data_IF_964060398281
#
_entry.id   IF_964060398281
#
_cell.length_a   1.000
_cell.length_b   1.000
_cell.length_c   1.000
_cell.angle_alpha   90.00
_cell.angle_beta   90.00
_cell.angle_gamma   90.00
#
_symmetry.space_group_name_H-M   'P 1'
#
loop_
_entity.id
_entity.type
_entity.pdbx_description
1 polymer ?
#
# COMPACT_ATOMS: atom_id res chain seq x y z
N UNK A 1 -45.63 -47.93 74.19
CA UNK A 1 -44.39 -47.49 73.82
C UNK A 1 -43.45 -47.43 72.86
N UNK A 2 -43.76 -48.14 71.45
CA UNK A 2 -43.36 -47.76 70.66
C UNK A 2 -43.23 -46.77 69.70
N UNK A 3 -44.95 -46.52 69.48
CA UNK A 3 -44.87 -45.36 68.70
C UNK A 3 -43.59 -44.00 69.34
N UNK A 4 -43.54 -43.78 70.73
CA UNK A 4 -42.68 -42.84 71.43
C UNK A 4 -41.46 -42.54 70.52
N UNK A 5 -40.75 -44.17 70.79
CA UNK A 5 -39.36 -44.50 70.17
C UNK A 5 -39.14 -44.59 68.64
N UNK A 6 -40.27 -44.76 67.62
CA UNK A 6 -40.49 -44.47 66.36
C UNK A 6 -40.31 -42.87 66.23
N UNK A 7 -41.26 -42.00 66.51
CA UNK A 7 -40.60 -40.58 66.89
C UNK A 7 -39.55 -39.73 67.03
N UNK A 8 -38.99 -40.30 67.86
CA UNK A 8 -37.81 -40.00 68.26
C UNK A 8 -36.68 -40.27 67.36
N UNK A 9 -36.44 -41.37 66.67
CA UNK A 9 -35.92 -41.89 66.17
C UNK A 9 -35.71 -41.00 64.69
N UNK A 10 -37.37 -41.49 64.21
CA UNK A 10 -37.38 -39.94 62.68
C UNK A 10 -36.61 -39.00 62.50
N UNK A 11 -37.24 -37.92 64.11
CA UNK A 11 -36.69 -36.92 64.34
C UNK A 11 -35.26 -36.54 64.42
N UNK A 12 -34.43 -37.53 65.08
CA UNK A 12 -32.82 -37.87 65.42
C UNK A 12 -32.28 -38.41 63.44
N UNK A 13 -33.51 -38.64 62.91
CA UNK A 13 -32.47 -38.99 61.27
C UNK A 13 -32.68 -37.83 60.64
N UNK A 14 -34.04 -37.09 60.86
CA UNK A 14 -34.24 -35.80 59.88
C UNK A 14 -33.11 -34.53 60.04
N UNK A 15 -33.04 -34.40 61.81
CA UNK A 15 -31.93 -33.56 62.27
C UNK A 15 -30.61 -34.10 61.66
N UNK A 16 -29.65 -34.90 61.97
CA UNK A 16 -28.96 -35.66 61.06
C UNK A 16 -28.75 -35.62 59.81
N UNK A 17 -29.86 -35.81 59.05
CA UNK A 17 -29.35 -35.40 57.40
C UNK A 17 -29.81 -34.37 57.19
N UNK A 18 -30.73 -33.09 57.53
CA UNK A 18 -30.43 -31.86 57.30
C UNK A 18 -29.46 -30.95 57.68
N UNK A 19 -28.22 -31.72 58.71
CA UNK A 19 -27.12 -30.61 59.29
C UNK A 19 -25.97 -31.20 58.33
N UNK A 20 -25.93 -32.71 58.01
CA UNK A 20 -25.05 -32.96 56.84
C UNK A 20 -25.35 -32.43 55.34
N UNK A 21 -26.62 -32.32 55.17
CA UNK A 21 -27.00 -31.75 53.65
C UNK A 21 -26.75 -30.22 53.92
N UNK A 22 -26.63 -29.05 54.88
CA UNK A 22 -26.32 -27.62 54.94
C UNK A 22 -24.53 -27.84 54.73
N UNK A 23 -24.24 -28.73 55.75
CA UNK A 23 -22.43 -28.92 55.25
C UNK A 23 -21.87 -28.99 53.99
N UNK A 24 -22.69 -30.27 53.31
CA UNK A 24 -21.73 -30.49 52.12
C UNK A 24 -22.54 -29.41 51.10
N UNK A 25 -23.50 -28.59 51.12
CA UNK A 25 -24.12 -27.79 49.91
C UNK A 25 -22.71 -26.46 50.40
N UNK A 26 -22.55 -25.35 51.61
CA UNK A 26 -21.73 -24.71 51.77
C UNK A 26 -20.35 -24.79 51.37
N UNK A 27 -19.97 -25.96 51.91
CA UNK A 27 -18.49 -26.24 50.82
C UNK A 27 -18.15 -26.95 49.53
N UNK A 28 -19.42 -26.98 48.73
CA UNK A 28 -19.32 -27.16 47.67
C UNK A 28 -19.10 -26.11 46.99
N UNK A 29 -20.43 -24.98 47.45
CA UNK A 29 -20.97 -23.98 46.94
C UNK A 29 -19.10 -22.76 47.47
N UNK A 30 -18.60 -23.12 48.09
CA UNK A 30 -17.26 -22.11 48.73
C UNK A 30 -16.15 -22.61 47.56
N UNK A 31 -16.20 -24.06 47.21
CA UNK A 31 -15.20 -24.95 46.12
C UNK A 31 -15.20 -23.76 44.85
N UNK A 32 -16.97 -23.95 44.38
CA UNK A 32 -17.31 -23.34 43.35
C UNK A 32 -16.88 -21.88 43.28
N UNK A 33 -17.11 -20.59 43.93
CA UNK A 33 -16.85 -19.51 44.51
C UNK A 33 -15.05 -19.23 43.99
N UNK A 34 -14.43 -20.19 44.48
CA UNK A 34 -12.95 -20.37 44.69
C UNK A 34 -12.34 -20.49 42.93
N UNK A 35 -13.20 -21.49 42.68
CA UNK A 35 -12.86 -22.25 41.15
C UNK A 35 -12.97 -21.17 40.30
N UNK A 36 -14.70 -20.77 40.06
CA UNK A 36 -14.99 -19.50 39.53
C UNK A 36 -14.17 -18.26 39.63
N UNK A 37 -13.39 -17.78 40.57
CA UNK A 37 -12.44 -16.26 40.21
C UNK A 37 -11.07 -16.89 40.16
N UNK A 38 -10.46 -18.09 40.35
CA UNK A 38 -9.36 -18.70 39.78
C UNK A 38 -9.47 -19.13 38.51
N UNK A 39 -10.33 -18.90 37.70
CA UNK A 39 -10.71 -18.99 36.36
C UNK A 39 -11.03 -17.76 35.36
N UNK A 40 -11.81 -16.45 36.36
CA UNK A 40 -11.61 -14.94 35.89
C UNK A 40 -10.45 -14.70 36.15
N UNK A 41 -9.69 -14.86 37.04
CA UNK A 41 -7.65 -14.00 37.33
C UNK A 41 -7.17 -14.57 35.68
N UNK A 42 -7.32 -16.09 35.71
CA UNK A 42 -6.76 -16.68 34.55
C UNK A 42 -7.21 -16.25 33.32
N UNK A 43 -8.45 -15.49 33.01
CA UNK A 43 -9.03 -15.29 31.87
C UNK A 43 -8.58 -13.80 31.71
N UNK A 44 -8.53 -13.12 32.65
CA UNK A 44 -8.18 -11.88 32.75
C UNK A 44 -6.72 -11.36 31.91
N UNK A 45 -5.90 -12.34 33.13
CA UNK A 45 -4.29 -12.39 32.79
C UNK A 45 -4.18 -12.72 31.27
N UNK A 46 -4.96 -13.87 30.60
CA UNK A 46 -4.64 -14.23 29.32
C UNK A 46 -4.87 -12.65 27.81
N UNK A 47 -6.21 -12.15 28.91
CA UNK A 47 -6.89 -10.72 27.90
C UNK A 47 -5.72 -9.73 28.20
N UNK A 48 -5.29 -9.33 29.31
CA UNK A 48 -3.68 -8.56 29.20
C UNK A 48 -2.68 -9.11 28.64
N UNK A 49 -2.63 -10.37 28.55
CA UNK A 49 -1.43 -10.49 27.41
C UNK A 49 -1.64 -10.26 26.16
N UNK A 50 -2.40 -10.85 25.42
CA UNK A 50 -3.47 -10.49 24.18
C UNK A 50 -3.12 -8.89 24.07
N UNK A 51 -3.75 -8.36 24.40
CA UNK A 51 -3.81 -6.55 24.84
C UNK A 51 -2.49 -6.11 24.83
N UNK A 52 -1.16 -6.70 25.46
CA UNK A 52 0.10 -6.05 25.55
C UNK A 52 1.06 -6.46 23.95
N UNK A 53 0.22 -7.80 24.19
CA UNK A 53 1.18 -8.12 22.58
C UNK A 53 0.58 -7.59 21.38
N UNK A 54 -0.74 -7.63 21.27
CA UNK A 54 -1.48 -6.70 20.46
C UNK A 54 -1.21 -4.92 20.37
N UNK A 55 -1.22 -4.28 21.51
CA UNK A 55 -0.27 -2.77 21.33
C UNK A 55 0.81 -2.66 21.09
N UNK A 56 1.80 -4.16 21.75
CA UNK A 56 3.59 -3.90 21.09
C UNK A 56 3.60 -4.52 19.65
N UNK A 57 2.85 -5.57 18.75
CA UNK A 57 2.68 -5.41 17.69
C UNK A 57 2.34 -4.23 16.74
N UNK A 58 1.17 -3.36 17.73
CA UNK A 58 0.74 -2.28 16.76
C UNK A 58 1.66 -0.91 17.18
N UNK A 59 2.45 -0.81 18.48
CA UNK A 59 3.13 -0.10 18.29
C UNK A 59 4.78 -0.19 17.48
N UNK A 60 5.63 -1.69 16.98
CA UNK A 60 6.15 -2.07 16.37
C UNK A 60 5.55 -1.36 14.59
N UNK A 61 4.36 -1.63 14.29
CA UNK A 61 3.70 -1.36 13.23
C UNK A 61 3.97 -0.05 12.66
N UNK A 62 3.27 0.40 13.91
CA UNK A 62 3.42 2.04 13.89
C UNK A 62 4.64 2.95 14.09
N UNK A 63 5.82 2.31 14.57
CA UNK A 63 7.29 2.39 14.37
C UNK A 63 7.53 2.40 13.06
N UNK A 64 7.34 0.67 12.28
CA UNK A 64 7.52 0.15 11.03
C UNK A 64 6.92 1.48 9.95
N UNK A 65 5.84 1.59 10.01
CA UNK A 65 4.81 2.66 9.29
C UNK A 65 5.55 4.05 9.49
N UNK A 66 6.39 4.55 10.47
CA UNK A 66 7.06 5.87 10.48
C UNK A 66 7.74 5.44 9.83
N UNK A 67 8.63 4.58 9.71
CA UNK A 67 9.82 4.75 9.44
C UNK A 67 9.92 4.65 7.68
N UNK A 68 8.81 3.72 7.30
CA UNK A 68 8.27 3.13 5.85
C UNK A 68 7.79 4.82 4.83
N UNK A 69 7.04 5.50 5.65
CA UNK A 69 6.82 7.02 5.34
C UNK A 69 7.87 8.26 5.38
N UNK A 70 8.59 7.93 6.16
CA UNK A 70 10.38 8.99 6.15
C UNK A 70 9.86 10.02 5.00
N UNK A 71 10.30 9.56 3.89
CA UNK A 71 10.52 10.32 2.39
C UNK A 71 8.99 11.42 2.09
N UNK A 72 7.61 10.93 2.56
CA UNK A 72 6.53 11.77 2.70
C UNK A 72 6.54 12.83 3.79
N UNK A 73 7.02 12.49 5.01
CA UNK A 73 7.02 13.33 6.30
C UNK A 73 8.10 14.04 5.80
N UNK A 74 9.08 14.43 5.00
CA UNK A 74 10.52 14.87 4.30
C UNK A 74 9.10 15.67 3.43
N UNK A 75 8.47 14.97 2.43
CA UNK A 75 7.81 16.39 1.39
C UNK A 75 6.74 16.98 2.12
N UNK A 76 6.50 16.57 2.72
CA UNK A 76 5.46 17.55 4.16
C UNK A 76 6.29 18.57 4.68
N UNK A 77 7.07 18.55 5.51
CA UNK A 77 8.23 19.51 5.50
C UNK A 77 8.80 20.36 4.76
N UNK A 78 9.03 19.85 3.54
CA UNK A 78 9.37 20.53 2.45
C UNK A 78 8.52 21.29 1.71
N UNK A 79 6.74 20.86 1.42
CA UNK A 79 5.86 21.47 0.85
C UNK A 79 5.43 22.23 2.01
N UNK A 80 5.46 22.63 3.21
CA UNK A 80 5.27 23.36 4.28
C UNK A 80 5.71 24.82 3.77
N UNK A 81 7.33 23.88 4.45
CA UNK A 81 8.40 25.55 3.95
C UNK A 81 8.26 26.03 2.87
N UNK A 82 8.21 25.30 1.10
CA UNK A 82 7.51 26.06 0.35
C UNK A 82 6.57 26.72 0.20
N UNK A 83 5.38 26.90 0.98
CA UNK A 83 4.32 27.31 0.67
C UNK A 83 4.49 28.15 1.81
N UNK A 84 5.66 28.69 3.03
CA UNK A 84 5.49 29.56 3.63
C UNK A 84 6.20 30.42 3.04
N UNK A 85 7.58 30.35 1.87
CA UNK A 85 8.43 30.82 1.33
C UNK A 85 7.27 31.29 0.47
N UNK A 86 6.19 30.94 -0.25
CA UNK A 86 5.51 31.78 -1.18
C UNK A 86 4.58 32.47 -0.58
N UNK A 87 4.14 32.44 0.64
CA UNK A 87 3.67 33.43 1.29
C UNK A 87 4.35 34.55 1.56
N UNK A 88 5.43 34.62 2.04
CA UNK A 88 6.37 35.65 2.17
C UNK A 88 6.89 36.42 1.11
N UNK A 89 6.68 35.95 0.35
CA UNK A 89 6.93 36.44 -1.43
C UNK A 89 5.85 37.35 -1.80
N UNK A 90 4.63 36.97 -1.12
CA UNK A 90 3.47 38.39 -1.59
C UNK A 90 3.03 39.39 -0.74
N UNK A 91 3.56 40.65 -0.97
CA UNK A 91 3.36 41.81 -0.25
C UNK A 91 2.86 42.33 0.61
N UNK A 92 1.41 41.85 0.06
CA UNK A 92 0.23 41.90 0.77
C UNK A 92 0.31 40.99 2.16
N UNK A 93 0.32 39.71 2.10
CA UNK A 93 0.57 38.64 3.50
C UNK A 93 2.04 39.34 4.61
N UNK A 94 3.14 39.11 3.26
CA UNK A 94 4.21 39.58 3.80
C UNK A 94 4.26 39.73 5.60
N UNK A 95 3.04 41.10 5.56
CA UNK A 95 3.62 41.93 7.03
C UNK A 95 2.68 40.92 8.18
N UNK A 96 2.16 40.28 7.78
CA UNK A 96 1.21 39.29 8.66
C UNK A 96 1.91 38.07 9.15
N UNK A 97 2.82 37.67 8.27
CA UNK A 97 3.35 36.50 8.71
C UNK A 97 4.93 36.80 9.11
N UNK A 98 4.37 36.81 10.95
CA UNK A 98 5.57 36.71 11.72
C UNK A 98 6.47 36.07 11.58
N UNK A 99 8.00 36.24 11.43
CA UNK A 99 9.25 35.08 11.44
C UNK A 99 8.60 33.83 12.61
N UNK A 100 8.03 34.06 13.65
CA UNK A 100 7.47 33.31 14.69
C UNK A 100 6.77 31.77 14.07
N UNK A 101 6.60 32.06 13.05
CA UNK A 101 6.07 30.67 12.32
C UNK A 101 6.50 29.49 12.44
N UNK A 102 8.04 29.46 12.65
CA UNK A 102 9.37 28.41 13.06
C UNK A 102 8.84 28.13 14.40
N UNK A 103 8.48 29.12 15.37
CA UNK A 103 8.43 28.88 16.89
C UNK A 103 7.17 27.69 17.08
N UNK A 104 7.25 27.63 18.45
CA UNK A 104 6.65 26.03 18.58
C UNK A 104 5.01 26.51 18.99
N UNK A 105 4.51 28.05 18.45
CA UNK A 105 2.96 28.20 19.30
C UNK A 105 2.38 28.59 18.29
N UNK A 106 2.60 27.93 16.98
CA UNK A 106 1.88 28.05 15.58
C UNK A 106 1.42 26.35 15.30
N UNK A 107 1.58 24.98 15.74
CA UNK A 107 1.82 24.58 15.62
C UNK A 107 0.46 23.80 14.22
N UNK A 108 -0.35 24.19 14.64
CA UNK A 108 -1.94 23.67 14.17
C UNK A 108 -2.15 24.80 12.83
N UNK A 109 -1.12 25.47 12.24
CA UNK A 109 -1.14 26.86 10.66
C UNK A 109 -0.26 26.41 9.79
N UNK A 110 1.15 25.50 10.72
CA UNK A 110 1.77 24.82 9.91
C UNK A 110 1.84 23.63 8.98
N UNK A 111 0.93 22.91 10.06
CA UNK A 111 0.19 21.63 9.80
C UNK A 111 -0.67 21.78 8.54
N UNK A 112 -1.13 22.80 8.59
CA UNK A 112 -2.67 23.19 7.86
C UNK A 112 -1.62 23.44 6.13
N UNK A 113 -0.71 24.41 6.53
CA UNK A 113 -0.22 24.35 4.95
C UNK A 113 0.71 23.28 4.45
N UNK A 114 1.42 22.17 5.63
CA UNK A 114 1.85 21.35 5.09
C UNK A 114 0.64 19.92 4.58
N UNK A 115 -0.59 20.24 4.93
CA UNK A 115 -1.51 19.12 4.47
C UNK A 115 -2.13 19.59 2.91
N UNK A 116 -2.31 21.06 3.22
CA UNK A 116 -2.13 21.97 1.60
C UNK A 116 -1.20 21.23 0.43
N UNK A 117 -0.36 21.41 0.89
CA UNK A 117 1.18 21.33 -0.32
C UNK A 117 1.18 19.74 -0.81
N UNK A 118 0.94 19.20 0.25
CA UNK A 118 0.50 17.44 0.66
C UNK A 118 -0.55 17.05 -0.77
N UNK A 119 -1.96 17.56 -0.66
CA UNK A 119 -3.01 17.53 -0.82
C UNK A 119 -2.84 18.39 -2.78
N UNK A 120 -1.94 19.03 -2.78
CA UNK A 120 -1.89 20.10 -4.17
C UNK A 120 -0.70 18.99 -4.80
N UNK A 121 0.32 17.95 -4.11
CA UNK A 121 1.16 17.71 -4.66
C UNK A 121 0.67 15.89 -4.95
N UNK A 122 -0.19 15.55 -4.95
CA UNK A 122 -1.04 14.37 -4.70
C UNK A 122 -1.63 14.62 -5.91
N UNK A 123 -2.80 15.83 -6.44
CA UNK A 123 -3.45 16.17 -7.20
C UNK A 123 -2.75 16.23 -8.44
N UNK A 124 -1.89 17.08 -8.23
CA UNK A 124 -0.74 17.17 -9.30
C UNK A 124 -0.30 15.96 -10.21
N UNK A 125 0.42 14.77 -9.46
CA UNK A 125 0.50 13.50 -9.42
C UNK A 125 -0.81 12.85 -10.29
N UNK A 126 -1.80 12.71 -9.94
CA UNK A 126 -2.63 12.06 -10.48
C UNK A 126 -3.25 12.91 -11.18
N UNK A 127 -3.01 14.60 -11.84
CA UNK A 127 -3.21 14.87 -13.32
C UNK A 127 -2.43 14.39 -14.06
N UNK A 128 -0.96 14.26 -14.04
CA UNK A 128 0.11 13.60 -14.65
C UNK A 128 -0.01 12.18 -15.34
N UNK A 129 -0.77 11.59 -14.53
CA UNK A 129 -1.22 10.18 -14.88
C UNK A 129 -2.13 10.24 -15.49
N UNK A 130 -3.76 11.11 -15.38
CA UNK A 130 -4.68 11.39 -16.46
C UNK A 130 -4.04 11.57 -17.81
N UNK A 131 -3.45 12.65 -17.74
CA UNK A 131 -2.61 13.44 -19.15
C UNK A 131 -2.05 12.20 -19.92
N UNK A 132 -1.66 11.37 -19.36
CA UNK A 132 -0.95 10.04 -19.87
C UNK A 132 -2.04 8.93 -20.44
N UNK A 133 -2.81 8.48 -19.63
CA UNK A 133 -3.88 8.19 -20.19
C UNK A 133 -4.37 8.72 -21.19
N UNK A 134 -5.16 9.59 -21.13
CA UNK A 134 -6.04 10.56 -22.23
C UNK A 134 -5.09 10.14 -23.33
N UNK A 135 -3.84 10.36 -23.68
CA UNK A 135 -2.90 10.52 -24.71
C UNK A 135 -2.78 9.24 -25.04
N UNK A 136 -2.06 8.30 -24.52
CA UNK A 136 -2.00 6.82 -24.86
C UNK A 136 -2.47 5.81 -24.47
N UNK A 137 -3.74 5.91 -24.08
CA UNK A 137 -5.37 5.31 -24.32
C UNK A 137 -6.28 5.63 -24.85
N UNK A 138 -6.90 6.96 -24.49
CA UNK A 138 -7.84 7.45 -25.54
C UNK A 138 -7.81 8.27 -27.06
N UNK A 139 -6.80 8.64 -26.89
CA UNK A 139 -6.46 9.03 -28.00
C UNK A 139 -6.46 8.14 -29.05
N UNK A 140 -5.15 6.98 -28.92
CA UNK A 140 -5.01 6.04 -29.99
C UNK A 140 -6.76 4.81 -29.85
N UNK A 141 -7.17 4.94 -29.31
CA UNK A 141 -8.44 4.22 -29.31
C UNK A 141 -9.56 4.92 -30.26
N UNK A 142 -9.91 6.49 -30.34
CA UNK A 142 -10.22 6.70 -31.27
C UNK A 142 -9.92 6.71 -32.26
N UNK A 143 -8.29 7.13 -32.56
CA UNK A 143 -8.02 7.06 -33.69
C UNK A 143 -8.03 5.74 -34.78
N UNK A 144 -7.82 5.00 -33.78
CA UNK A 144 -7.60 3.47 -34.15
C UNK A 144 -9.32 2.67 -34.75
N UNK A 145 -10.21 3.30 -33.70
CA UNK A 145 -11.67 3.04 -33.97
C UNK A 145 -12.24 3.78 -35.35
N UNK A 146 -11.42 4.78 -35.70
CA UNK A 146 -11.94 5.58 -36.96
C UNK A 146 -12.05 4.75 -38.07
N UNK A 147 -10.78 4.05 -37.90
CA UNK A 147 -10.58 2.64 -39.30
C UNK A 147 -10.75 1.30 -39.04
N UNK A 148 -11.42 0.79 -37.75
CA UNK A 148 -11.19 -0.85 -36.93
C UNK A 148 -12.57 -0.64 -36.40
N UNK A 149 -13.65 -0.43 -37.48
CA UNK A 149 -15.47 -0.65 -36.55
C UNK A 149 -15.59 -1.46 -35.68
N UNK A 150 -14.88 -2.49 -35.32
CA UNK A 150 -15.10 -3.51 -34.20
C UNK A 150 -14.47 -2.86 -33.21
N UNK A 151 -13.33 -2.18 -32.60
CA UNK A 151 -12.87 -1.47 -31.90
C UNK A 151 -13.60 -0.43 -31.11
N UNK A 152 -14.21 0.61 -31.99
CA UNK A 152 -14.96 1.36 -31.77
C UNK A 152 -16.25 0.78 -30.81
N UNK A 153 -16.92 -0.14 -31.31
CA UNK A 153 -17.84 -0.97 -30.99
C UNK A 153 -18.02 -1.22 -29.48
N UNK A 154 -16.70 -1.99 -29.47
CA UNK A 154 -16.34 -2.82 -27.70
C UNK A 154 -15.68 -1.68 -27.00
N UNK A 155 -16.02 -0.78 -26.66
CA UNK A 155 -15.48 0.45 -26.03
C UNK A 155 -14.60 -0.10 -24.73
N UNK A 156 -15.18 -0.48 -23.94
CA UNK A 156 -14.28 -0.80 -22.66
C UNK A 156 -13.26 -2.24 -23.01
N UNK A 157 -13.96 -3.04 -23.70
CA UNK A 157 -12.57 -3.73 -24.34
C UNK A 157 -11.33 -3.45 -25.20
N UNK A 158 -11.43 -2.60 -25.52
CA UNK A 158 -10.73 -1.72 -26.03
C UNK A 158 -9.58 -0.77 -25.13
N UNK A 159 -10.49 -0.07 -24.43
CA UNK A 159 -9.62 0.92 -23.52
C UNK A 159 -9.46 -0.14 -22.13
N UNK A 160 -9.42 -1.33 -21.86
CA UNK A 160 -8.49 -2.06 -21.00
C UNK A 160 -7.27 -2.83 -21.73
N UNK A 161 -7.79 -3.33 -22.79
CA UNK A 161 -6.23 -3.56 -23.57
C UNK A 161 -5.43 -2.71 -24.08
N UNK A 162 -5.48 -1.10 -23.98
CA UNK A 162 -4.38 -0.68 -24.48
C UNK A 162 -4.13 0.00 -23.06
N UNK A 163 -4.66 -0.17 -22.21
CA UNK A 163 -4.56 0.44 -20.41
C UNK A 163 -3.79 -0.51 -19.90
N UNK A 164 -3.74 -2.00 -20.33
CA UNK A 164 -2.66 -2.65 -19.99
C UNK A 164 -1.63 -3.12 -20.53
N UNK A 165 -1.28 -3.24 -21.69
CA UNK A 165 -0.21 -3.37 -22.63
C UNK A 165 0.41 -1.57 -22.18
N UNK A 166 0.40 -0.62 -22.47
CA UNK A 166 0.78 0.43 -21.97
C UNK A 166 0.76 1.07 -20.57
N UNK A 167 -0.09 1.05 -19.77
CA UNK A 167 0.20 1.30 -18.34
C UNK A 167 0.87 0.32 -17.58
N UNK A 168 0.05 -1.09 -17.46
CA UNK A 168 0.42 -2.18 -16.95
C UNK A 168 2.10 -2.59 -16.48
N UNK A 169 1.91 -3.35 -18.28
CA UNK A 169 3.42 -4.04 -18.55
C UNK A 169 4.53 -3.29 -19.17
N UNK A 170 4.41 -1.70 -19.58
CA UNK A 170 5.66 -1.06 -20.55
C UNK A 170 5.77 -0.29 -18.67
N UNK A 171 4.54 0.47 -18.20
CA UNK A 171 5.03 1.75 -16.53
C UNK A 171 5.03 0.35 -15.74
N UNK A 172 5.24 -0.88 -15.63
CA UNK A 172 5.77 -1.84 -14.57
C UNK A 172 7.37 -1.71 -14.61
N UNK A 173 7.63 -1.81 -15.92
CA UNK A 173 9.36 -2.43 -16.21
C UNK A 173 9.46 -0.80 -16.46
N UNK A 174 9.52 0.12 -17.03
CA UNK A 174 10.57 1.25 -17.38
C UNK A 174 10.42 2.77 -16.16
N UNK A 175 8.95 2.08 -15.17
CA UNK A 175 9.08 3.52 -14.42
C UNK A 175 9.57 2.70 -12.43
N UNK A 176 10.71 2.85 -12.85
CA UNK A 176 11.22 1.62 -11.79
C UNK A 176 11.96 2.58 -10.61
N UNK A 177 10.67 2.83 -9.52
CA UNK A 177 11.04 3.18 -8.17
C UNK A 177 13.06 2.88 -7.63
N UNK A 178 13.57 1.83 -7.90
CA UNK A 178 14.85 2.09 -7.05
C UNK A 178 16.10 2.30 -7.95
N UNK A 179 15.80 2.54 -9.33
CA UNK A 179 16.69 3.06 -10.51
C UNK A 179 16.19 4.57 -10.30
N UNK A 180 15.40 5.10 -10.07
CA UNK A 180 15.23 6.58 -9.94
C UNK A 180 15.60 7.42 -8.77
N UNK A 181 17.31 7.78 -8.67
CA UNK A 181 17.25 8.17 -7.28
C UNK A 181 16.62 9.86 -7.73
N UNK A 182 16.07 10.61 -7.00
CA UNK A 182 16.06 12.45 -6.68
C UNK A 182 16.68 12.88 -5.86
N UNK A 183 17.24 14.06 -5.58
CA UNK A 183 18.30 14.88 -4.55
C UNK A 183 17.27 14.40 -3.53
N UNK A 184 16.32 13.67 -3.32
CA UNK A 184 15.72 13.58 -1.77
C UNK A 184 16.23 12.08 -1.20
N UNK A 185 16.27 11.49 -2.21
CA UNK A 185 17.12 10.14 -1.87
C UNK A 185 18.15 10.19 -1.47
N UNK A 186 18.77 10.82 -1.84
CA UNK A 186 20.64 11.07 -1.47
C UNK A 186 20.14 11.41 -0.09
N UNK A 187 20.08 12.74 -0.01
CA UNK A 187 19.32 13.09 1.21
C UNK A 187 18.59 12.17 2.69
N UNK A 188 18.16 11.35 1.90
CA UNK A 188 17.71 10.43 3.44
C UNK A 188 18.10 9.13 3.61
N UNK A 189 19.19 8.63 2.53
CA UNK A 189 20.24 7.64 2.31
C UNK A 189 21.20 7.92 3.11
N UNK A 190 22.01 9.33 2.94
CA UNK A 190 23.62 9.79 3.24
C UNK A 190 23.14 10.48 4.50
N UNK A 191 22.23 11.42 4.30
CA UNK A 191 22.16 12.48 5.72
C UNK A 191 21.72 11.79 6.66
N UNK A 192 20.37 11.52 6.51
CA UNK A 192 19.57 10.95 7.58
C UNK A 192 19.76 9.55 7.77
N UNK A 193 20.53 8.95 7.21
CA UNK A 193 20.93 7.31 7.42
C UNK A 193 19.76 6.51 7.32
N UNK A 194 18.39 6.73 7.16
CA UNK A 194 17.70 5.30 6.78
C UNK A 194 18.24 4.57 6.13
N UNK A 195 17.92 3.60 6.98
CA UNK A 195 17.79 1.99 5.68
C UNK A 195 17.49 1.81 4.38
N UNK A 196 18.19 1.43 3.61
CA UNK A 196 17.76 1.38 2.10
C UNK A 196 17.00 0.63 1.68
N UNK A 197 16.55 -0.86 2.27
CA UNK A 197 15.82 -0.91 2.56
C UNK A 197 14.36 -1.10 2.28
N UNK A 198 13.92 -0.48 4.03
CA UNK A 198 12.78 0.13 4.50
C UNK A 198 12.43 1.55 3.60
N UNK A 199 13.54 2.31 2.73
CA UNK A 199 13.40 3.59 2.37
C UNK A 199 12.29 2.65 0.78
N UNK A 200 13.23 2.09 0.37
CA UNK A 200 12.28 1.66 -1.40
C UNK A 200 11.25 1.03 -1.37
N UNK A 201 11.11 -0.23 -0.01
CA UNK A 201 10.09 -1.14 0.15
C UNK A 201 8.35 -0.14 0.12
N UNK A 202 9.07 0.93 0.97
CA UNK A 202 7.81 1.85 1.55
C UNK A 202 7.37 3.09 0.10
N UNK A 203 8.44 3.18 -0.46
CA UNK A 203 7.84 3.59 -1.85
C UNK A 203 7.67 2.88 -2.65
N UNK A 204 7.74 1.64 -2.85
CA UNK A 204 7.02 0.52 -4.29
C UNK A 204 5.63 0.42 -3.39
N UNK A 205 5.50 0.45 -1.86
CA UNK A 205 4.24 -0.19 -1.21
C UNK A 205 3.20 1.30 -1.72
N UNK A 206 4.02 2.70 -1.55
CA UNK A 206 2.79 3.90 -1.46
C UNK A 206 2.62 3.77 -2.78
N UNK A 207 3.50 3.61 -3.62
CA UNK A 207 3.38 3.65 -5.63
C UNK A 207 2.28 2.09 -5.48
N UNK A 208 2.30 1.41 -5.26
CA UNK A 208 0.59 0.41 -5.42
C UNK A 208 -0.53 1.12 -4.95
N UNK A 209 -0.17 1.94 -3.97
CA UNK A 209 -2.06 2.20 -3.14
C UNK A 209 -2.11 3.70 -3.89
N UNK A 210 -1.53 4.51 -4.37
CA UNK A 210 -1.60 5.53 -5.16
C UNK A 210 -1.93 4.99 -6.87
N UNK A 211 -1.64 3.49 -7.50
CA UNK A 211 -1.86 3.71 -8.63
C UNK A 211 -3.18 2.89 -8.55
N UNK A 212 -3.31 1.95 -7.25
CA UNK A 212 -4.67 1.21 -7.32
C UNK A 212 -5.88 2.51 -7.48
N UNK A 213 -5.71 3.53 -6.70
CA UNK A 213 -6.69 4.91 -6.37
C UNK A 213 -6.88 5.58 -7.48
N UNK A 214 -5.76 5.80 -8.16
CA UNK A 214 -5.59 6.47 -9.45
C UNK A 214 -6.13 5.90 -11.11
N UNK A 215 -5.94 5.01 -10.81
CA UNK A 215 -5.85 3.98 -12.48
C UNK A 215 -7.49 4.06 -12.16
N UNK A 216 -8.25 3.36 -10.71
CA UNK A 216 -9.29 2.86 -10.92
C UNK A 216 -10.40 4.43 -11.41
N UNK A 217 -9.98 5.16 -10.73
CA UNK A 217 -10.75 6.66 -11.15
C UNK A 217 -10.71 7.42 -12.66
N UNK A 218 -9.00 6.85 -13.33
CA UNK A 218 -8.77 7.21 -14.44
C UNK A 218 -9.63 6.34 -15.46
N UNK A 219 -10.19 4.92 -15.32
CA UNK A 219 -10.99 3.98 -15.52
C UNK A 219 -12.13 4.14 -16.13
N UNK A 220 -12.42 4.94 -14.73
CA UNK A 220 -14.18 5.22 -14.69
C UNK A 220 -14.00 6.29 -15.64
N UNK A 221 -13.42 7.60 -15.67
CA UNK A 221 -13.41 8.67 -16.29
C UNK A 221 -13.82 8.57 -17.84
N UNK A 222 -12.77 7.20 -17.98
CA UNK A 222 -13.02 6.83 -19.53
C UNK A 222 -13.69 5.75 -20.09
N UNK A 223 -14.99 5.80 -19.27
CA UNK A 223 -15.87 5.00 -19.32
C UNK A 223 -16.09 3.55 -19.35
N UNK A 224 -15.32 2.92 -18.44
CA UNK A 224 -15.36 1.73 -18.53
C UNK A 224 -16.11 1.39 -16.90
N UNK A 225 -16.98 0.37 -17.15
CA UNK A 225 -17.61 -0.36 -16.02
C UNK A 225 -16.84 -0.55 -14.51
N UNK A 226 -17.42 -0.35 -13.74
CA UNK A 226 -16.79 -0.07 -12.17
C UNK A 226 -16.43 -1.18 -11.81
N UNK A 227 -17.19 -2.64 -12.20
CA UNK A 227 -16.15 -3.67 -12.40
C UNK A 227 -15.04 -4.36 -12.77
N UNK A 228 -14.92 -3.66 -14.13
CA UNK A 228 -13.76 -4.06 -14.87
C UNK A 228 -12.79 -2.81 -14.07
N UNK A 229 -13.13 -1.85 -14.29
CA UNK A 229 -12.40 -1.01 -14.08
C UNK A 229 -11.33 -1.31 -12.34
N UNK A 230 -12.05 -1.89 -11.45
CA UNK A 230 -11.38 -2.59 -10.16
C UNK A 230 -10.74 -3.11 -10.78
N UNK A 231 -10.72 -4.64 -11.13
CA UNK A 231 -10.31 -5.31 -11.74
C UNK A 231 -8.59 -5.21 -12.51
N UNK A 232 -8.50 -4.54 -13.56
CA UNK A 232 -7.75 -3.71 -13.98
C UNK A 232 -6.78 -3.20 -12.78
N UNK A 233 -6.66 -2.24 -12.16
CA UNK A 233 -6.73 -1.87 -11.02
C UNK A 233 -5.61 -2.44 -9.94
N UNK A 234 -6.39 -3.86 -9.73
CA UNK A 234 -6.12 -4.55 -8.83
C UNK A 234 -4.84 -5.48 -9.26
N UNK A 235 -5.17 -5.47 -10.78
CA UNK A 235 -4.43 -6.48 -11.29
C UNK A 235 -2.90 -5.59 -11.85
N UNK A 236 -3.05 -4.02 -12.40
CA UNK A 236 -1.95 -3.22 -12.32
C UNK A 236 -1.23 -3.33 -11.29
N UNK A 237 -2.05 -3.03 -9.64
CA UNK A 237 -1.19 -2.92 -8.59
C UNK A 237 -0.39 -4.26 -8.52
N UNK A 238 -1.17 -5.44 -8.57
CA UNK A 238 0.16 -6.43 -8.74
C UNK A 238 0.88 -6.95 -9.46
N UNK A 239 0.73 -6.16 -10.88
CA UNK A 239 2.60 -6.05 -11.35
C UNK A 239 3.72 -5.58 -11.43
N UNK A 240 3.29 -4.73 -10.43
CA UNK A 240 3.78 -3.30 -9.85
C UNK A 240 5.30 -4.49 -9.29
N UNK A 241 5.65 -4.79 -8.14
CA UNK A 241 6.67 -5.45 -7.59
C UNK A 241 6.85 -6.13 -8.86
N UNK A 242 6.33 -6.75 -9.34
CA UNK A 242 6.84 -7.91 -10.54
C UNK A 242 7.75 -6.93 -10.83
N UNK A 243 7.38 -5.75 -11.84
CA UNK A 243 8.66 -5.31 -12.95
C UNK A 243 9.91 -4.37 -12.43
N UNK A 244 9.47 -4.20 -10.98
CA UNK A 244 10.91 -3.54 -10.10
C UNK A 244 11.18 -4.47 -10.10
N UNK A 245 11.00 -6.08 -9.43
CA UNK A 245 11.57 -7.30 -9.67
C UNK A 245 12.21 -7.48 -10.50
N UNK A 246 11.79 -7.91 -11.74
CA UNK A 246 12.18 -8.31 -13.20
C UNK A 246 13.63 -7.32 -13.41
N UNK A 247 13.71 -5.96 -13.38
CA UNK A 247 14.48 -4.58 -13.26
C UNK A 247 15.65 -4.97 -12.50
N UNK A 248 15.32 -5.62 -11.08
CA UNK A 248 16.60 -6.07 -10.40
C UNK A 248 17.83 -7.10 -10.76
N UNK A 249 16.38 -8.08 -11.59
CA UNK A 249 16.97 -9.50 -12.37
C UNK A 249 17.96 -8.93 -13.00
N UNK A 250 17.66 -7.93 -13.96
CA UNK A 250 18.56 -7.31 -15.14
C UNK A 250 19.69 -6.33 -14.70
N UNK A 251 19.73 -6.16 -13.70
CA UNK A 251 20.57 -5.27 -12.79
C UNK A 251 21.73 -6.13 -12.62
N UNK A 252 21.04 -7.19 -11.81
CA UNK A 252 22.06 -8.28 -11.33
C UNK A 252 22.61 -8.92 -12.01
N UNK A 253 22.32 -9.18 -13.30
CA UNK A 253 22.75 -10.14 -14.28
C UNK A 253 23.91 -9.13 -15.43
N UNK A 254 23.80 -8.12 -15.78
CA UNK A 254 24.16 -6.80 -16.73
C UNK A 254 25.33 -6.24 -16.43
N UNK A 255 25.15 -5.91 -14.63
CA UNK A 255 26.25 -5.03 -13.99
C UNK A 255 26.27 -3.33 -14.88
N UNK A 256 25.61 -3.20 -15.93
CA UNK A 256 25.88 -1.88 -16.47
C UNK A 256 24.82 -1.10 -16.38
N UNK A 257 23.68 -1.60 -16.16
CA UNK A 257 22.60 -0.41 -16.11
C UNK A 257 22.53 0.53 -16.26
N UNK A 258 23.49 1.31 -15.22
CA UNK A 258 23.20 3.22 -15.86
C UNK A 258 23.15 3.66 -16.88
N UNK A 259 24.09 3.23 -17.92
CA UNK A 259 24.52 4.05 -18.83
C UNK A 259 23.78 3.12 -19.84
N UNK A 260 23.42 2.12 -20.31
CA UNK A 260 21.85 1.38 -20.92
C UNK A 260 20.77 1.89 -20.72
N UNK A 261 20.36 2.20 -19.60
CA UNK A 261 18.77 2.04 -18.95
C UNK A 261 17.73 3.20 -20.00
N UNK A 262 18.49 4.05 -20.20
CA UNK A 262 17.47 5.03 -21.56
C UNK A 262 17.27 3.94 -22.42
N UNK A 263 18.31 3.53 -23.11
CA UNK A 263 18.01 2.36 -24.18
C UNK A 263 16.93 0.90 -24.27
N UNK A 264 17.86 0.62 -22.82
CA UNK A 264 16.53 -0.68 -22.32
C UNK A 264 14.98 -0.04 -22.21
N UNK A 265 14.69 0.87 -21.50
CA UNK A 265 13.46 1.05 -21.12
C UNK A 265 12.67 2.54 -22.68
N UNK A 266 13.41 2.42 -23.55
CA UNK A 266 13.04 3.41 -24.97
C UNK A 266 12.47 1.86 -25.44
N UNK A 267 13.53 0.88 -25.93
CA UNK A 267 13.16 -0.48 -26.24
C UNK A 267 11.91 -1.48 -25.48
N UNK A 268 12.01 -1.40 -24.62
CA UNK A 268 10.62 -1.46 -23.59
C UNK A 268 8.93 -0.82 -24.41
N UNK A 269 9.62 0.60 -24.49
CA UNK A 269 8.60 1.51 -24.66
C UNK A 269 7.91 1.17 -26.39
N UNK A 270 8.60 1.14 -27.14
CA UNK A 270 8.44 0.73 -28.62
C UNK A 270 8.07 -0.43 -29.13
N UNK A 271 8.32 -1.62 -28.05
CA UNK A 271 7.34 -2.96 -27.94
C UNK A 271 6.51 -2.94 -27.71
N UNK A 272 5.97 -2.34 -26.79
CA UNK A 272 4.82 -1.90 -26.19
C UNK A 272 3.63 -0.94 -26.96
N UNK A 273 4.21 -0.12 -27.77
CA UNK A 273 3.92 0.89 -28.53
C UNK A 273 3.29 -0.53 -30.01
N UNK A 274 4.17 -0.69 -30.20
CA UNK A 274 3.66 -1.80 -31.12
C UNK A 274 2.88 -2.83 -31.04
N UNK A 275 2.74 -3.27 -29.93
CA UNK A 275 2.12 -4.50 -29.36
C UNK A 275 0.88 -3.92 -29.21
N UNK A 276 0.52 -3.03 -28.53
CA UNK A 276 -0.73 -1.89 -28.52
C UNK A 276 -1.12 -1.40 -29.07
N UNK A 277 -0.42 -0.83 -30.61
CA UNK A 277 -1.59 -0.27 -31.47
C UNK A 277 -1.56 -1.07 -33.04
N UNK A 278 -0.40 -1.42 -32.95
CA UNK A 278 0.00 -2.53 -34.61
C UNK A 278 -0.69 -3.76 -34.72
N UNK A 279 -1.04 -4.70 -33.22
CA UNK A 279 -1.52 -5.49 -33.59
C UNK A 279 -3.70 -5.22 -33.31
N UNK A 280 -3.91 -4.57 -32.63
CA UNK A 280 -5.57 -4.41 -33.25
C UNK A 280 -5.64 -3.78 -34.77
N UNK A 281 -4.31 -3.02 -35.17
CA UNK A 281 -4.95 -2.55 -36.52
C UNK A 281 -4.65 -3.60 -37.56
N UNK A 282 -3.48 -4.23 -36.93
CA UNK A 282 -3.93 -5.80 -38.12
C UNK A 282 -4.74 -6.93 -38.19
N UNK A 283 -4.94 -7.07 -37.00
CA UNK A 283 -6.21 -8.19 -36.74
C UNK A 283 -7.16 -7.76 -36.45
N UNK A 284 -7.80 -6.64 -36.67
CA UNK A 284 -9.12 -5.76 -37.03
C UNK A 284 -10.08 -5.79 -35.56
N UNK A 285 -9.46 -7.16 -34.83
CA UNK A 285 -10.28 -7.44 -33.40
C UNK A 285 -9.56 -7.42 -32.24
N UNK A 286 -10.24 -6.89 -30.82
CA UNK A 286 -9.41 -7.19 -29.83
C UNK A 286 -10.21 -8.55 -29.44
N UNK A 287 -9.40 -9.76 -28.89
CA UNK A 287 -9.32 -11.00 -28.40
C UNK A 287 -10.27 -10.67 -27.45
N UNK A 288 -11.43 -11.33 -27.27
CA UNK A 288 -12.48 -11.17 -25.71
C UNK A 288 -11.46 -12.06 -25.03
N UNK A 289 -10.50 -12.67 -24.89
CA UNK A 289 -9.86 -13.28 -24.24
C UNK A 289 -9.26 -12.29 -22.77
N UNK A 290 -9.45 -10.98 -23.19
CA UNK A 290 -9.13 -9.76 -22.26
C UNK A 290 -9.80 -9.46 -21.18
N UNK A 291 -10.93 -10.03 -21.25
CA UNK A 291 -12.03 -10.15 -19.92
C UNK A 291 -11.85 -10.98 -18.75
N UNK A 292 -10.42 -11.95 -20.09
CA UNK A 292 -10.24 -12.61 -18.38
C UNK A 292 -9.27 -12.12 -17.18
N UNK A 293 -8.77 -11.39 -17.87
CA UNK A 293 -8.25 -10.64 -16.76
C UNK A 293 -9.34 -9.93 -15.42
N UNK A 294 -10.43 -10.26 -15.60
CA UNK A 294 -11.67 -9.75 -14.67
C UNK A 294 -12.03 -10.52 -13.84
N UNK A 295 -11.32 -11.96 -14.65
CA UNK A 295 -11.79 -13.21 -13.88
C UNK A 295 -10.75 -13.39 -11.97
N UNK A 296 -12.11 -13.76 -11.56
CA UNK A 296 -11.22 -13.50 -9.87
C UNK A 296 -10.19 -14.55 -9.83
N UNK A 297 -10.08 -15.28 -10.84
CA UNK A 297 -9.31 -16.48 -10.35
C UNK A 297 -7.72 -16.39 -10.85
N UNK A 298 -7.64 -15.46 -12.26
CA UNK A 298 -6.56 -14.93 -12.64
C UNK A 298 -6.23 -13.97 -11.59
N UNK A 299 -6.79 -12.73 -11.26
CA UNK A 299 -6.68 -12.11 -10.24
C UNK A 299 -6.29 -12.44 -8.93
N UNK A 300 -6.64 -13.55 -8.13
CA UNK A 300 -5.82 -14.19 -7.26
C UNK A 300 -4.35 -15.00 -7.87
N UNK A 301 -4.36 -15.67 -8.51
CA UNK A 301 -2.86 -16.07 -9.28
C UNK A 301 -2.03 -15.16 -9.41
N UNK A 302 -2.12 -13.82 -9.51
CA UNK A 302 -1.22 -12.80 -10.08
C UNK A 302 -0.86 -12.14 -8.83
N UNK A 303 -2.18 -11.76 -7.42
CA UNK A 303 -1.78 -11.56 -6.21
C UNK A 303 -0.47 -12.39 -5.46
N UNK A 304 -1.20 -13.64 -5.49
CA UNK A 304 0.15 -14.40 -4.76
C UNK A 304 1.58 -14.12 -5.62
N UNK A 305 1.43 -14.48 -6.97
CA UNK A 305 2.38 -14.15 -7.44
C UNK A 305 3.61 -12.36 -6.69
N UNK A 306 2.71 -11.64 -6.50
CA UNK A 306 2.67 -10.53 -6.10
C UNK A 306 3.36 -9.90 -4.93
N UNK A 307 2.76 -11.21 -4.01
CA UNK A 307 3.26 -10.82 -2.24
C UNK A 307 4.50 -11.60 -2.34
N UNK A 308 4.96 -12.76 -3.00
CA UNK A 308 6.14 -13.84 -3.19
C UNK A 308 7.06 -12.34 -3.80
N UNK A 309 6.74 -12.21 -4.72
CA UNK A 309 8.14 -11.28 -5.28
C UNK A 309 8.39 -9.99 -4.29
N UNK A 310 7.02 -9.38 -4.02
CA UNK A 310 7.59 -8.52 -2.96
C UNK A 310 8.34 -9.17 -1.54
N UNK A 311 8.39 -10.27 -1.38
CA UNK A 311 8.77 -10.93 0.03
C UNK A 311 10.19 -11.51 -0.67
N UNK A 312 10.19 -11.68 -1.70
CA UNK A 312 11.74 -11.73 -2.32
C UNK A 312 12.15 -9.83 -2.23
N UNK A 313 11.39 -9.14 -2.92
CA UNK A 313 12.42 -7.88 -2.31
C UNK A 313 12.88 -7.38 -1.13
N UNK A 314 11.84 -8.07 0.20
CA UNK A 314 12.40 -7.44 1.07
C UNK A 314 13.16 -8.13 1.66
N UNK A 315 14.04 -9.31 1.61
CA UNK A 315 14.92 -9.97 2.18
C UNK A 315 15.86 -9.91 1.26
N UNK A 316 15.85 -9.09 -0.01
CA UNK A 316 17.19 -8.73 -0.85
C UNK A 316 18.03 -8.26 -0.14
N UNK A 317 19.02 -8.59 -0.09
CA UNK A 317 20.69 -8.13 0.99
C UNK A 317 21.35 -7.18 -0.15
N UNK A 318 21.23 -6.96 -1.36
CA UNK A 318 22.26 -6.33 -1.68
C UNK A 318 21.64 -4.70 -2.32
N UNK A 319 20.78 -4.21 -1.81
CA UNK A 319 20.05 -2.88 -2.01
C UNK A 319 20.84 -1.61 -1.68
N UNK A 320 22.17 -2.27 -1.18
CA UNK A 320 23.14 -0.45 -0.57
C UNK A 320 24.13 -0.59 -1.69
N UNK A 321 24.50 -1.92 -2.34
CA UNK A 321 25.15 -1.62 -3.36
C UNK A 321 24.38 -0.80 -4.58
N UNK A 322 23.09 -1.22 -4.87
CA UNK A 322 22.44 -0.47 -5.84
C UNK A 322 22.38 1.04 -5.50
N UNK A 323 22.03 1.43 -4.15
CA UNK A 323 22.40 2.40 -4.07
C UNK A 323 23.76 3.74 -3.81
N UNK A 324 24.68 2.96 -3.88
CA UNK A 324 25.85 3.30 -3.77
C UNK A 324 25.57 3.32 -5.25
N UNK A 325 25.49 2.48 -5.92
CA UNK A 325 25.82 2.69 -7.32
C UNK A 325 25.30 4.04 -8.29
N UNK A 326 23.74 3.75 -7.67
CA UNK A 326 22.84 4.97 -7.87
C UNK A 326 23.33 6.88 -7.50
N UNK A 327 24.34 6.30 -6.25
CA UNK A 327 24.32 7.59 -5.70
C UNK A 327 25.65 8.09 -6.72
N UNK A 328 26.41 7.39 -6.89
CA UNK A 328 27.91 7.47 -7.72
C UNK A 328 27.36 8.23 -9.20
N UNK A 329 26.56 7.51 -10.18
CA UNK A 329 26.28 8.39 -11.33
C UNK A 329 26.01 9.67 -10.90
N UNK A 330 24.29 9.40 -10.23
CA UNK A 330 24.23 11.36 -9.93
C UNK A 330 25.44 12.01 -9.59
N UNK A 331 26.52 12.09 -9.42
CA UNK A 331 27.27 12.64 -9.21
C UNK A 331 27.69 13.61 -10.17
N UNK A 332 28.11 12.30 -11.05
CA UNK A 332 29.04 12.41 -12.41
C UNK A 332 28.21 13.54 -12.93
N UNK A 333 26.45 12.97 -13.21
CA UNK A 333 25.86 13.77 -13.91
C UNK A 333 25.73 15.45 -13.42
N UNK A 334 26.86 15.68 -12.58
CA UNK A 334 26.33 17.53 -12.21
C UNK A 334 27.68 17.87 -12.21
N UNK A 335 29.16 17.28 -12.60
CA UNK A 335 29.98 17.88 -13.08
C UNK A 335 30.55 17.90 -14.68
#
# INVERSE_FOLDING_TARGET
>A
MENCIKRRMNSIQNSTQNSIQTKTQNSTQIRIENCLNAIKNSLKNSINFIKSGICICAKNCIKGCKNLFQEKILKFCEGANFVIYILKRIPKVRNKVNDDLFDKKKIKQRTKFGVFALICTLILEFLKKLVYAVIFVYIPYKLIGKVVINVLNNQELSIIYFFIIMTTFCGSITNNTMFTMSDRDYIMLRVILVKSNIHYFGRIFYKMITELVYFTIILLILGVSFKYSIAVSFFTMAMRPLGEFISLLIYNNSGKIHDMRASINGLIMAGAFITAYVLPYEYRTISNTWYKVSNPYFLIGILVISIATMWLLWTYKKYEKVAQDAVYVRREDKL
#
